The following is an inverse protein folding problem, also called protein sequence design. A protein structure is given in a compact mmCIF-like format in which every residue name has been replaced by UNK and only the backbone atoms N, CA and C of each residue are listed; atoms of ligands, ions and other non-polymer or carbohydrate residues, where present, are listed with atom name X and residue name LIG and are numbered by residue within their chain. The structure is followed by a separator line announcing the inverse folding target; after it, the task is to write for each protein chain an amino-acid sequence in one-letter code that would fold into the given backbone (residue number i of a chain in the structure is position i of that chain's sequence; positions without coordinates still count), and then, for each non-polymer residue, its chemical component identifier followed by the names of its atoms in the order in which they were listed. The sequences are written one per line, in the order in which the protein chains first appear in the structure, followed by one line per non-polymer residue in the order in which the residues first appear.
data_IF_352645039821
#
_entry.id   IF_352645039821
#
_cell.length_a   1.000
_cell.length_b   1.000
_cell.length_c   1.000
_cell.angle_alpha   90.00
_cell.angle_beta   90.00
_cell.angle_gamma   90.00
#
_symmetry.space_group_name_H-M   'P 1'
#
loop_
_entity.id
_entity.type
_entity.pdbx_description
1 polymer ?
#
# COMPACT_ATOMS: atom_id res chain seq x y z
N UNK A 1 -30.51 -7.90 17.33
CA UNK A 1 -30.02 -7.33 16.19
C UNK A 1 -28.38 -6.55 16.25
N UNK A 2 -27.29 -6.53 17.13
CA UNK A 2 -25.81 -5.68 16.97
C UNK A 2 -25.12 -7.48 16.07
N UNK A 3 -25.16 -8.71 16.47
CA UNK A 3 -24.11 -9.68 15.98
C UNK A 3 -24.99 -10.02 14.56
N UNK A 4 -25.80 -9.18 13.96
CA UNK A 4 -25.67 -8.97 12.55
C UNK A 4 -25.10 -7.82 11.87
N UNK A 5 -25.14 -6.75 12.71
CA UNK A 5 -24.23 -5.43 12.12
C UNK A 5 -22.91 -6.12 11.90
N UNK A 6 -22.18 -6.87 13.27
CA UNK A 6 -20.92 -7.18 12.97
C UNK A 6 -20.39 -8.18 12.09
N UNK A 7 -21.06 -9.52 11.57
CA UNK A 7 -20.86 -9.71 10.22
C UNK A 7 -21.22 -9.20 9.07
N UNK A 8 -21.98 -8.32 9.58
CA UNK A 8 -22.08 -7.56 7.88
C UNK A 8 -20.46 -6.49 7.53
N UNK A 9 -20.10 -5.89 8.94
CA UNK A 9 -19.02 -5.02 8.64
C UNK A 9 -18.11 -6.15 8.24
N UNK A 10 -17.77 -7.54 8.97
CA UNK A 10 -16.98 -8.20 8.30
C UNK A 10 -16.82 -8.26 7.05
N UNK A 11 -17.94 -8.48 7.00
CA UNK A 11 -17.82 -9.37 5.19
C UNK A 11 -17.38 -8.09 4.24
N UNK A 12 -17.95 -6.47 4.89
CA UNK A 12 -17.34 -5.20 3.96
C UNK A 12 -16.21 -5.06 3.77
N UNK A 13 -15.04 -6.01 4.94
CA UNK A 13 -13.58 -5.46 5.14
C UNK A 13 -12.79 -6.61 3.86
N UNK A 14 -13.38 -7.97 3.91
CA UNK A 14 -13.12 -8.53 3.46
C UNK A 14 -13.26 -7.97 2.19
N UNK A 15 -14.14 -7.52 1.85
CA UNK A 15 -14.93 -6.82 -0.12
C UNK A 15 -14.00 -5.91 -0.14
N UNK A 16 -13.60 -4.84 0.62
CA UNK A 16 -12.36 -3.94 0.58
C UNK A 16 -10.81 -4.20 -0.08
N UNK A 17 -10.93 -4.99 1.02
CA UNK A 17 -9.77 -6.21 1.08
C UNK A 17 -8.85 -6.36 -0.62
N UNK A 18 -9.99 -6.95 -0.86
CA UNK A 18 -10.10 -7.75 -1.85
C UNK A 18 -9.70 -6.60 -3.36
N UNK A 19 -10.81 -5.65 -3.03
CA UNK A 19 -10.45 -4.04 -3.82
C UNK A 19 -9.05 -3.90 -3.95
N UNK A 20 -8.35 -3.11 -2.67
CA UNK A 20 -7.16 -3.10 -2.59
C UNK A 20 -6.37 -4.25 -3.14
N UNK A 21 -6.36 -4.95 -3.17
CA UNK A 21 -5.67 -6.53 -3.78
C UNK A 21 -5.86 -5.61 -5.19
N UNK A 22 -6.76 -5.78 -5.81
CA UNK A 22 -6.93 -5.71 -7.36
C UNK A 22 -6.09 -4.23 -7.71
N UNK A 23 -6.63 -2.67 -7.11
CA UNK A 23 -5.50 -1.89 -6.79
C UNK A 23 -4.52 -1.72 -7.09
N UNK A 24 -3.55 -2.92 -5.97
CA UNK A 24 -2.32 -2.63 -5.84
C UNK A 24 -1.83 -3.50 -6.83
N UNK A 25 -2.05 -4.36 -7.54
CA UNK A 25 -1.85 -4.69 -8.59
C UNK A 25 -1.79 -4.19 -10.03
N UNK A 26 -2.60 -3.80 -10.52
CA UNK A 26 -3.55 -2.39 -11.32
C UNK A 26 -1.88 -1.25 -11.26
N UNK A 27 -1.68 -1.06 -10.28
CA UNK A 27 -0.30 0.16 -9.58
C UNK A 27 0.92 -0.28 -10.00
N UNK A 28 0.99 -1.74 -9.74
CA UNK A 28 2.11 -2.34 -10.03
C UNK A 28 2.61 -2.52 -11.61
N UNK A 29 1.92 -2.86 -12.14
CA UNK A 29 1.93 -3.21 -13.34
C UNK A 29 2.07 -1.87 -14.20
N UNK A 30 1.18 -0.60 -13.56
CA UNK A 30 1.49 0.55 -14.30
C UNK A 30 2.46 1.14 -13.74
N UNK A 31 3.25 0.67 -12.95
CA UNK A 31 4.90 1.29 -12.54
C UNK A 31 5.41 0.27 -13.94
N UNK A 32 5.62 -0.95 -14.17
CA UNK A 32 6.42 -1.99 -14.98
C UNK A 32 6.20 -0.91 -16.31
N UNK A 33 4.92 -0.66 -16.75
CA UNK A 33 4.68 -0.07 -18.06
C UNK A 33 5.15 1.18 -18.09
N UNK A 34 5.61 1.71 -17.01
CA UNK A 34 6.03 3.31 -17.33
C UNK A 34 7.86 3.53 -17.14
N UNK A 35 8.35 2.05 -17.37
CA UNK A 35 10.09 1.82 -17.38
C UNK A 35 10.64 2.61 -18.69
N UNK A 36 11.67 3.79 -18.81
CA UNK A 36 12.00 3.63 -17.55
C UNK A 36 12.31 4.54 -16.49
N UNK A 37 10.80 4.92 -16.25
CA UNK A 37 10.85 5.87 -15.05
C UNK A 37 10.94 4.80 -13.64
N UNK A 38 10.74 5.26 -12.34
CA UNK A 38 11.29 5.12 -11.07
C UNK A 38 10.41 5.69 -10.34
N UNK A 39 9.63 5.49 -9.57
CA UNK A 39 9.02 5.74 -7.88
C UNK A 39 9.69 6.00 -7.01
N UNK A 40 8.83 6.83 -6.22
CA UNK A 40 9.80 6.80 -4.54
C UNK A 40 10.47 5.37 -3.91
N UNK A 41 11.56 5.72 -3.50
CA UNK A 41 11.71 4.48 -2.57
C UNK A 41 11.00 3.65 -1.89
N UNK A 42 9.70 4.02 -1.29
CA UNK A 42 8.74 3.20 -0.37
C UNK A 42 7.79 2.40 -1.11
N UNK A 43 7.73 3.29 -2.05
CA UNK A 43 6.76 2.52 -3.59
C UNK A 43 7.62 1.20 -4.07
N UNK A 44 8.87 1.54 -4.81
CA UNK A 44 9.38 0.70 -5.32
C UNK A 44 9.20 -0.36 -4.26
N UNK A 45 9.52 -0.55 -2.77
CA UNK A 45 10.22 -1.73 -2.25
C UNK A 45 8.67 -2.76 -1.91
N UNK A 46 7.69 -1.80 -2.17
CA UNK A 46 6.11 -2.51 -2.17
C UNK A 46 6.07 -3.24 -3.80
N UNK A 47 6.44 -2.45 -4.94
CA UNK A 47 6.44 -2.97 -5.89
C UNK A 47 7.33 -4.45 -6.03
N UNK A 48 8.11 -4.41 -5.60
CA UNK A 48 9.23 -5.76 -5.29
C UNK A 48 8.64 -6.52 -4.56
N UNK A 49 7.82 -5.99 -3.55
CA UNK A 49 7.33 -7.34 -2.62
C UNK A 49 6.42 -7.93 -3.48
N UNK A 50 5.33 -7.10 -4.09
CA UNK A 50 4.55 -7.80 -5.21
C UNK A 50 4.90 -8.65 -5.93
N UNK A 51 5.95 -8.43 -6.66
CA UNK A 51 6.73 -8.58 -7.78
C UNK A 51 7.43 -10.21 -7.84
N UNK A 52 7.85 -10.24 -6.24
CA UNK A 52 8.27 -11.24 -5.81
C UNK A 52 7.04 -12.44 -5.96
N UNK A 53 6.38 -12.32 -5.63
CA UNK A 53 5.23 -13.67 -5.44
C UNK A 53 3.86 -13.34 -6.66
N UNK A 54 4.24 -12.22 -7.31
CA UNK A 54 3.13 -12.07 -8.67
C UNK A 54 3.88 -11.63 -9.81
N UNK A 55 4.09 -12.58 -11.12
CA UNK A 55 4.91 -11.79 -11.96
C UNK A 55 4.27 -10.34 -12.86
N UNK A 56 5.05 -10.06 -13.54
CA UNK A 56 4.04 -9.39 -14.22
C UNK A 56 3.68 -10.36 -15.24
N UNK A 57 2.22 -8.68 -15.69
CA UNK A 57 1.18 -9.35 -16.94
C UNK A 57 1.27 -9.04 -18.11
N UNK A 58 2.35 -9.59 -19.03
CA UNK A 58 2.77 -9.55 -20.65
C UNK A 58 1.61 -9.92 -21.70
N UNK A 59 0.73 -10.79 -21.13
CA UNK A 59 -0.22 -11.63 -21.53
C UNK A 59 -0.97 -11.97 -20.90
N UNK A 60 -2.65 -11.74 -21.73
CA UNK A 60 -3.83 -12.37 -20.85
C UNK A 60 -3.60 -14.28 -20.17
N UNK A 61 -3.70 -14.02 -19.14
CA UNK A 61 -4.04 -15.15 -18.63
C UNK A 61 -4.92 -14.97 -16.92
N UNK A 62 -5.43 -15.78 -16.87
CA UNK A 62 -6.37 -16.37 -15.72
C UNK A 62 -5.92 -16.18 -14.03
N UNK A 63 -5.88 -14.49 -13.81
CA UNK A 63 -5.85 -14.01 -12.76
C UNK A 63 -6.19 -14.21 -11.43
N UNK A 64 -7.45 -15.00 -11.92
CA UNK A 64 -7.98 -15.30 -10.15
C UNK A 64 -6.59 -15.79 -8.87
N UNK A 65 -5.79 -16.28 -9.52
CA UNK A 65 -4.68 -16.71 -8.28
C UNK A 65 -3.87 -15.55 -7.80
N UNK A 66 -3.60 -15.02 -9.17
CA UNK A 66 -2.81 -14.06 -8.74
C UNK A 66 -3.46 -12.78 -7.55
N UNK A 67 -4.65 -12.49 -7.86
CA UNK A 67 -5.88 -11.73 -7.09
C UNK A 67 -5.47 -13.06 -5.73
N UNK A 68 -5.46 -13.89 -5.30
CA UNK A 68 -5.52 -14.34 -4.16
C UNK A 68 -4.34 -14.24 -3.64
N UNK A 69 -3.64 -14.15 -4.23
CA UNK A 69 -1.88 -13.48 -3.65
C UNK A 69 -1.98 -12.75 -2.98
N UNK A 70 -2.51 -11.48 -3.97
CA UNK A 70 -2.26 -10.14 -3.54
C UNK A 70 -3.56 -9.60 -2.67
N UNK A 71 -4.80 -10.60 -2.17
CA UNK A 71 -5.28 -10.35 -1.11
C UNK A 71 -4.36 -10.98 0.11
N UNK A 72 -4.25 -12.31 -0.15
CA UNK A 72 -3.19 -12.80 1.18
C UNK A 72 -1.82 -11.54 1.37
N UNK A 73 -1.71 -10.97 0.49
CA UNK A 73 -0.57 -9.98 0.69
C UNK A 73 -1.20 -8.64 1.78
N UNK A 74 -2.40 -8.14 1.24
CA UNK A 74 -2.95 -7.30 1.99
C UNK A 74 -3.56 -7.47 3.25
N UNK A 75 -3.76 -8.76 3.28
CA UNK A 75 -4.10 -8.87 4.57
C UNK A 75 -3.64 -9.68 5.62
N UNK A 76 -2.30 -9.91 5.22
CA UNK A 76 -1.05 -10.42 5.98
C UNK A 76 -0.26 -9.06 6.76
N UNK A 77 -0.63 -7.46 5.83
CA UNK A 77 0.13 -6.36 6.39
C UNK A 77 1.59 -6.33 6.44
N UNK A 78 2.08 -7.04 5.64
CA UNK A 78 3.62 -7.11 4.90
C UNK A 78 3.33 -5.80 4.29
N UNK A 79 2.14 -5.49 3.58
CA UNK A 79 2.78 -3.85 3.02
C UNK A 79 3.21 -2.92 3.81
N UNK A 80 2.05 -2.76 4.47
CA UNK A 80 2.28 -1.99 5.83
C UNK A 80 3.71 -1.83 6.37
N UNK A 81 4.01 -3.12 7.12
CA UNK A 81 5.18 -3.05 7.36
C UNK A 81 6.44 -2.74 6.87
N UNK A 82 6.22 -2.92 5.41
CA UNK A 82 7.56 -2.54 4.50
C UNK A 82 7.52 -1.17 4.41
N UNK A 83 6.48 -0.33 4.39
CA UNK A 83 6.06 1.17 3.97
C UNK A 83 6.67 1.98 5.78
N UNK A 84 6.01 1.05 6.75
CA UNK A 84 6.02 1.72 8.15
C UNK A 84 6.83 2.46 8.44
N UNK A 85 8.56 2.27 8.42
CA UNK A 85 9.62 2.93 8.62
C UNK A 85 9.64 3.93 8.07
N UNK A 86 9.39 4.23 6.85
CA UNK A 86 9.61 5.62 5.88
C UNK A 86 8.50 6.38 6.55
N UNK A 87 7.11 6.08 6.85
CA UNK A 87 5.88 6.94 7.40
C UNK A 87 6.44 7.13 8.94
N UNK A 88 6.99 6.19 9.51
CA UNK A 88 7.85 7.04 10.74
C UNK A 88 8.63 8.22 10.44
N UNK A 89 9.57 7.75 9.67
CA UNK A 89 10.83 8.99 9.85
C UNK A 89 10.00 10.14 8.83
N UNK A 90 9.38 10.17 8.38
CA UNK A 90 8.15 11.58 7.23
C UNK A 90 7.61 11.89 8.77
N UNK A 91 6.56 11.11 9.59
CA UNK A 91 6.31 12.02 10.48
C UNK A 91 7.19 13.00 11.54
N UNK A 92 8.11 11.94 11.72
CA UNK A 92 9.17 12.70 13.04
C UNK A 92 9.55 13.90 11.96
N UNK A 93 10.11 14.02 10.76
CA UNK A 93 10.81 15.63 10.14
C UNK A 93 9.71 16.12 10.27
N UNK A 94 8.32 15.81 10.20
CA UNK A 94 7.08 16.74 9.58
C UNK A 94 7.16 17.84 11.02
N UNK A 95 6.91 16.93 12.22
CA UNK A 95 6.92 17.27 14.06
C UNK A 95 8.16 18.52 13.86
N UNK A 96 9.23 18.29 13.86
CA UNK A 96 10.64 18.98 13.64
C UNK A 96 10.36 20.27 13.04
N UNK A 97 10.00 20.00 11.75
CA UNK A 97 9.62 21.13 11.10
C UNK A 97 8.52 22.22 11.51
N UNK A 98 7.07 21.33 12.20
CA UNK A 98 6.19 22.13 12.55
C UNK A 98 6.70 22.97 13.77
N UNK A 99 7.38 22.33 15.11
CA UNK A 99 7.64 23.25 15.68
C UNK A 99 8.99 24.02 15.54
N UNK A 100 10.24 23.81 14.66
CA UNK A 100 11.01 25.03 14.47
C UNK A 100 10.23 26.36 13.61
N UNK A 101 8.73 25.98 12.62
CA UNK A 101 8.16 27.21 12.52
C UNK A 101 7.35 27.97 13.17
N UNK A 102 7.15 27.49 14.35
CA UNK A 102 6.21 27.81 15.55
C UNK A 102 7.62 28.65 16.75
N UNK A 103 8.93 28.16 16.39
CA UNK A 103 9.76 28.72 17.09
C UNK A 103 10.43 30.07 16.35
N UNK A 104 10.55 30.32 14.83
CA UNK A 104 10.88 30.96 13.74
C UNK A 104 9.75 32.30 14.02
N UNK A 105 8.43 32.28 14.85
CA UNK A 105 7.62 33.12 14.58
C UNK A 105 7.45 33.92 15.63
N UNK A 106 8.40 33.76 16.86
CA UNK A 106 8.10 34.67 18.38
C UNK A 106 9.18 35.04 18.58
N UNK A 107 10.29 35.17 17.21
CA UNK A 107 11.78 36.10 16.92
C UNK A 107 11.53 37.10 16.25
N UNK A 108 9.99 37.50 15.75
CA UNK A 108 10.04 38.81 15.31
C UNK A 108 8.94 39.57 15.54
#
# INVERSE_FOLDING_TARGET
MGGWSARKALKVIDNVEFLLAIELLMACQAIDLLHPLTSTPPLQRVHDLVRQSIPTCDKDRFMAADLEKAARIIKSGIVWKTVQPYIENYLDSYSKLAHARLIGREQH
#
